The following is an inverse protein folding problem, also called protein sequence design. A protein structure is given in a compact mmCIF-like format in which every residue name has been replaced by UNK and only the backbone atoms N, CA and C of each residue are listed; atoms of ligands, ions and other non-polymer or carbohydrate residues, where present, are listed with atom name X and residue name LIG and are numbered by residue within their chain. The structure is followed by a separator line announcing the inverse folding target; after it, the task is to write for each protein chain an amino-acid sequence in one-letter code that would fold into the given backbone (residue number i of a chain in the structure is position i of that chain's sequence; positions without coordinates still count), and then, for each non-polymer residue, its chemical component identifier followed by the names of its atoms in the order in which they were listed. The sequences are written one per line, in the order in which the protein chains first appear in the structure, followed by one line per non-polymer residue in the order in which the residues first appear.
data_IF_496581438224
#
_entry.id   IF_496581438224
#
_cell.length_a   1.000
_cell.length_b   1.000
_cell.length_c   1.000
_cell.angle_alpha   90.00
_cell.angle_beta   90.00
_cell.angle_gamma   90.00
#
_symmetry.space_group_name_H-M   'P 1'
#
loop_
_entity.id
_entity.type
_entity.pdbx_description
1 polymer ?
#
# COMPACT_ATOMS: atom_id res chain seq x y z
N UNK A 1 -2.08 -9.37 -3.98
CA UNK A 1 -1.11 -9.00 -2.53
C UNK A 1 0.01 -8.87 -2.76
N UNK A 2 1.17 -8.02 -2.00
CA UNK A 2 2.27 -8.59 -2.18
C UNK A 2 3.01 -8.94 -1.30
N UNK A 3 3.91 -9.70 -0.56
CA UNK A 3 4.28 -10.38 0.48
C UNK A 3 5.72 -10.10 0.87
N UNK A 4 6.43 -9.23 1.73
CA UNK A 4 7.47 -8.46 1.71
C UNK A 4 8.47 -9.25 2.88
N UNK A 5 7.76 -10.49 3.20
CA UNK A 5 8.68 -11.71 4.00
C UNK A 5 9.11 -10.64 5.18
N UNK A 6 8.18 -10.10 5.86
CA UNK A 6 8.33 -9.10 7.46
C UNK A 6 8.19 -10.11 7.97
N UNK A 7 8.88 -10.32 8.96
CA UNK A 7 8.98 -11.20 10.48
C UNK A 7 7.48 -10.95 10.89
N UNK A 8 6.89 -11.78 11.22
CA UNK A 8 5.47 -11.77 11.75
C UNK A 8 4.30 -11.66 11.22
N UNK A 9 4.36 -11.62 10.11
CA UNK A 9 3.22 -11.11 8.98
C UNK A 9 2.10 -12.38 8.90
N UNK A 10 0.98 -12.23 9.04
CA UNK A 10 0.10 -13.36 8.87
C UNK A 10 -0.33 -14.14 7.44
N UNK A 11 0.57 -14.39 6.49
CA UNK A 11 0.53 -15.30 4.99
C UNK A 11 -0.72 -15.59 5.45
N UNK A 12 -1.36 -16.26 5.67
CA UNK A 12 -2.83 -16.87 5.59
C UNK A 12 -4.03 -15.85 5.41
N UNK A 13 -4.10 -15.74 6.42
CA UNK A 13 -5.13 -14.46 6.55
C UNK A 13 -6.18 -13.73 5.53
N UNK A 14 -4.97 -13.18 4.40
CA UNK A 14 -5.79 -12.75 3.39
C UNK A 14 -6.14 -13.05 2.33
N UNK A 15 -5.57 -14.63 1.91
CA UNK A 15 -5.62 -15.50 1.18
C UNK A 15 -7.04 -16.42 1.93
N UNK A 16 -6.87 -16.85 2.92
CA UNK A 16 -8.51 -17.28 3.45
C UNK A 16 -9.49 -16.47 3.04
N UNK A 17 -9.15 -15.35 3.34
CA UNK A 17 -10.30 -14.24 3.02
C UNK A 17 -10.56 -14.31 1.87
N UNK A 18 -10.05 -14.13 0.54
CA UNK A 18 -10.26 -13.64 -0.41
C UNK A 18 -11.10 -14.79 -1.46
N UNK A 19 -10.41 -16.27 -0.66
CA UNK A 19 -11.05 -17.52 -1.14
C UNK A 19 -12.39 -17.74 -0.79
N UNK A 20 -12.76 -17.27 0.52
CA UNK A 20 -14.09 -17.28 1.52
C UNK A 20 -15.20 -16.30 0.27
N UNK A 21 -14.67 -15.31 -0.29
CA UNK A 21 -15.45 -14.44 -1.21
C UNK A 21 -15.38 -14.93 -2.63
N UNK A 22 -14.78 -15.62 -3.06
CA UNK A 22 -14.60 -16.30 -4.51
C UNK A 22 -14.11 -15.19 -5.55
N UNK A 23 -13.29 -14.58 -4.58
CA UNK A 23 -12.23 -13.45 -5.45
C UNK A 23 -11.58 -13.95 -6.03
N UNK A 24 -10.53 -13.72 -7.47
CA UNK A 24 -9.65 -14.29 -7.54
C UNK A 24 -8.34 -13.33 -7.04
N UNK A 25 -7.08 -14.18 -6.59
CA UNK A 25 -6.29 -12.77 -6.14
C UNK A 25 -4.39 -13.77 -6.49
N UNK A 26 -3.79 -12.93 -6.77
CA UNK A 26 -2.43 -13.04 -6.64
C UNK A 26 -1.48 -12.65 -5.24
N UNK A 27 -0.76 -13.82 -4.96
CA UNK A 27 0.32 -13.17 -4.05
C UNK A 27 1.56 -13.16 -4.61
N UNK A 28 2.16 -11.87 -4.58
CA UNK A 28 3.28 -12.01 -5.21
C UNK A 28 4.73 -11.89 -4.08
N UNK A 29 5.75 -12.64 -3.88
CA UNK A 29 6.54 -12.92 -2.84
C UNK A 29 7.53 -11.93 -3.67
N UNK A 30 7.92 -11.29 -2.41
CA UNK A 30 9.61 -10.51 -2.64
C UNK A 30 9.99 -10.25 -1.69
N UNK A 31 11.22 -10.62 -1.03
CA UNK A 31 11.96 -10.29 0.24
C UNK A 31 12.47 -8.76 0.09
N UNK A 32 11.41 -7.96 0.31
CA UNK A 32 11.73 -6.71 0.09
C UNK A 32 12.09 -5.81 1.73
N UNK A 33 11.87 -6.71 2.40
CA UNK A 33 12.55 -6.75 3.55
C UNK A 33 13.88 -6.66 4.17
N UNK A 34 14.18 -7.57 3.72
CA UNK A 34 15.41 -8.31 4.08
C UNK A 34 16.80 -6.43 2.86
N UNK A 35 15.94 -6.40 1.91
CA UNK A 35 16.74 -5.28 0.71
C UNK A 35 16.50 -4.25 1.80
N UNK A 36 15.31 -3.85 2.37
CA UNK A 36 15.67 -2.24 3.34
C UNK A 36 16.10 -2.61 4.26
N UNK A 37 16.51 -3.75 4.90
CA UNK A 37 17.09 -3.82 5.92
C UNK A 37 18.91 -3.72 5.77
N UNK A 38 18.93 -4.16 4.71
CA UNK A 38 21.00 -4.02 4.11
C UNK A 38 20.78 -2.54 4.20
N UNK A 39 20.44 -1.87 3.21
CA UNK A 39 20.46 -0.73 2.63
C UNK A 39 20.38 0.13 3.82
N UNK A 40 19.53 0.16 4.35
CA UNK A 40 19.42 1.52 5.71
C UNK A 40 19.78 0.90 7.12
N UNK A 41 20.46 1.93 7.64
CA UNK A 41 21.55 1.62 8.75
C UNK A 41 20.14 1.48 9.68
N UNK A 42 20.87 0.95 10.82
CA UNK A 42 19.47 0.98 11.92
C UNK A 42 19.53 2.47 12.95
N UNK A 43 17.92 2.64 12.92
CA UNK A 43 17.79 3.37 13.55
C UNK A 43 17.33 4.76 12.47
N UNK A 44 17.21 4.46 11.29
CA UNK A 44 16.76 5.16 10.50
C UNK A 44 15.99 4.82 10.01
N UNK A 45 14.61 5.75 9.50
CA UNK A 45 13.26 5.58 8.23
C UNK A 45 13.48 4.65 7.37
N UNK A 46 12.70 3.69 7.19
CA UNK A 46 13.05 2.81 6.41
C UNK A 46 11.96 2.55 5.49
N UNK A 47 10.64 3.28 5.90
CA UNK A 47 9.42 3.78 5.05
C UNK A 47 9.58 3.97 3.67
N UNK A 48 10.46 4.83 3.21
CA UNK A 48 10.72 5.71 1.91
C UNK A 48 10.73 4.67 0.94
N UNK A 49 11.80 3.83 1.30
CA UNK A 49 12.68 2.90 0.35
C UNK A 49 11.71 1.56 0.67
N UNK A 50 10.76 1.17 1.11
CA UNK A 50 9.73 0.38 1.71
C UNK A 50 8.65 0.65 0.43
N UNK A 51 8.05 1.58 0.99
CA UNK A 51 6.91 1.95 -0.40
C UNK A 51 7.45 2.15 -1.36
N UNK A 52 8.95 2.56 -1.75
CA UNK A 52 8.94 2.34 -3.49
C UNK A 52 9.11 1.16 -3.75
N UNK A 53 10.15 0.34 -3.26
CA UNK A 53 10.23 -1.13 -3.91
C UNK A 53 8.87 -1.53 -4.21
N UNK A 54 7.66 -1.30 -2.78
CA UNK A 54 6.56 -2.46 -3.02
C UNK A 54 5.56 -1.52 -4.03
N UNK A 55 5.72 -0.11 -4.20
CA UNK A 55 5.21 0.55 -5.43
C UNK A 55 5.89 -0.24 -6.84
N UNK A 56 7.22 -0.42 -7.04
CA UNK A 56 8.16 -1.12 -8.41
C UNK A 56 7.03 -2.32 -8.86
N UNK A 57 7.46 -3.17 -7.55
CA UNK A 57 6.65 -4.33 -7.53
C UNK A 57 5.37 -4.76 -8.00
N UNK A 58 4.51 -3.61 -7.73
CA UNK A 58 2.66 -3.61 -7.93
C UNK A 58 2.62 -3.22 -9.42
N UNK A 59 3.20 -2.09 -9.59
CA UNK A 59 3.51 -1.24 -11.11
C UNK A 59 4.34 -2.28 -11.99
N UNK A 60 5.24 -3.00 -11.89
CA UNK A 60 5.50 -4.48 -12.79
C UNK A 60 4.38 -5.23 -13.00
N UNK A 61 4.05 -5.96 -11.94
CA UNK A 61 3.01 -7.08 -12.09
C UNK A 61 1.75 -6.36 -12.93
N UNK A 62 1.74 -5.09 -12.80
CA UNK A 62 0.34 -4.60 -13.23
C UNK A 62 0.90 -4.41 -14.57
N UNK A 63 1.91 -3.99 -15.40
CA UNK A 63 2.01 -4.04 -16.86
C UNK A 63 2.48 -5.61 -17.11
N UNK A 64 2.52 -6.91 -16.23
CA UNK A 64 2.54 -8.01 -16.54
C UNK A 64 1.35 -8.89 -17.24
N UNK A 65 0.36 -8.38 -16.17
CA UNK A 65 -1.14 -8.69 -16.27
C UNK A 65 -1.88 -7.79 -17.27
N UNK A 66 -1.40 -7.26 -18.25
CA UNK A 66 -2.05 -5.84 -18.72
C UNK A 66 -2.83 -4.83 -18.32
N UNK A 67 -2.78 -5.07 -17.06
CA UNK A 67 -3.45 -3.38 -16.11
C UNK A 67 -3.45 -2.32 -16.44
N UNK A 68 -3.97 -1.75 -16.42
CA UNK A 68 -3.57 -0.42 -16.76
C UNK A 68 -4.01 0.48 -15.86
N UNK A 69 -4.73 0.15 -14.90
CA UNK A 69 -5.54 1.18 -13.42
C UNK A 69 -5.11 0.80 -12.25
N UNK A 70 -4.15 0.57 -11.19
CA UNK A 70 -4.33 0.06 -9.79
C UNK A 70 -5.21 0.92 -8.92
N UNK A 71 -5.85 0.13 -8.23
CA UNK A 71 -6.48 0.54 -6.81
C UNK A 71 -5.48 0.41 -6.03
N UNK A 72 -5.70 1.23 -4.93
CA UNK A 72 -4.75 1.02 -3.69
C UNK A 72 -5.90 1.96 -2.68
N UNK A 73 -5.97 0.89 -1.58
CA UNK A 73 -6.91 1.13 -0.39
C UNK A 73 -6.55 2.09 0.43
N UNK A 74 -5.86 3.32 -0.03
CA UNK A 74 -5.38 4.40 0.85
C UNK A 74 -6.78 5.39 1.31
N UNK A 75 -7.05 5.87 2.40
CA UNK A 75 -8.69 6.04 2.74
C UNK A 75 -8.44 7.96 2.92
N UNK A 76 -9.61 8.37 3.71
CA UNK A 76 -9.18 9.99 4.26
C UNK A 76 -8.07 10.56 4.84
N UNK A 77 -7.99 9.80 6.04
CA UNK A 77 -7.45 9.74 7.38
C UNK A 77 -5.86 9.72 6.38
N UNK A 78 -5.60 8.81 5.76
CA UNK A 78 -3.96 8.60 4.72
C UNK A 78 -3.66 10.22 4.37
N UNK A 79 -4.89 10.80 3.25
CA UNK A 79 -4.61 11.47 2.81
C UNK A 79 -4.25 13.35 3.66
N UNK A 80 -4.86 12.61 5.01
CA UNK A 80 -4.87 14.08 5.64
C UNK A 80 -3.91 13.43 6.70
N UNK A 81 -3.13 12.61 6.64
CA UNK A 81 -2.21 12.66 7.83
C UNK A 81 -0.62 13.03 6.33
N UNK A 82 -0.88 12.40 5.37
CA UNK A 82 0.37 12.62 4.45
C UNK A 82 0.44 13.99 4.28
N UNK A 83 -0.54 14.82 4.17
CA UNK A 83 -0.78 16.72 3.97
C UNK A 83 0.21 16.80 4.73
N UNK A 84 -0.58 16.84 6.33
CA UNK A 84 0.64 17.34 7.60
C UNK A 84 2.21 17.16 7.77
N UNK A 85 1.85 15.80 7.20
CA UNK A 85 3.81 15.07 7.39
C UNK A 85 4.09 15.67 6.43
N UNK A 86 3.94 16.06 4.88
CA UNK A 86 4.71 17.06 4.34
C UNK A 86 4.78 18.54 4.33
N UNK A 87 3.81 18.79 5.46
CA UNK A 87 3.80 20.63 5.50
C UNK A 87 4.91 20.52 6.83
N UNK A 88 5.02 19.71 7.64
CA UNK A 88 5.65 20.17 9.45
C UNK A 88 7.18 19.43 8.63
N UNK A 89 7.37 18.58 8.12
CA UNK A 89 8.68 18.06 7.88
C UNK A 89 8.86 18.26 6.40
N UNK A 90 8.47 18.34 5.37
CA UNK A 90 8.57 18.60 3.90
C UNK A 90 8.82 19.91 3.38
N UNK A 91 7.80 20.81 4.38
CA UNK A 91 7.73 22.26 4.09
C UNK A 91 7.19 22.83 2.64
N UNK A 92 6.28 21.62 2.17
CA UNK A 92 5.66 21.18 1.32
C UNK A 92 4.08 21.05 1.19
N UNK A 93 3.29 22.14 0.79
CA UNK A 93 1.61 21.77 0.39
C UNK A 93 1.02 20.56 -0.56
N UNK A 94 0.76 19.53 0.04
CA UNK A 94 1.47 18.29 -1.30
C UNK A 94 0.19 17.19 0.03
N UNK A 95 -0.68 16.72 -0.63
CA UNK A 95 -1.45 15.57 -0.28
C UNK A 95 -1.59 14.00 -1.36
N UNK A 96 -2.14 13.04 -0.93
CA UNK A 96 -2.08 12.10 -1.71
C UNK A 96 -3.28 12.60 -2.71
N UNK A 97 -3.42 12.98 -4.32
CA UNK A 97 -4.45 12.52 -5.05
C UNK A 97 -5.81 11.75 -5.10
N UNK A 98 -6.81 11.69 -5.05
CA UNK A 98 -7.62 10.73 -5.26
C UNK A 98 -7.12 9.79 -6.93
N UNK A 99 -6.95 10.79 -7.84
CA UNK A 99 -6.13 9.71 -8.77
C UNK A 99 -5.12 10.71 -9.37
N UNK A 100 -3.81 10.09 -10.15
CA UNK A 100 -2.82 10.41 -10.77
C UNK A 100 -2.33 9.59 -11.61
N UNK A 101 -1.67 9.76 -12.35
CA UNK A 101 -0.80 9.29 -13.59
C UNK A 101 0.46 8.69 -12.76
N UNK A 102 0.46 7.29 -12.76
CA UNK A 102 2.02 6.75 -12.20
C UNK A 102 3.27 7.74 -13.00
N UNK A 103 4.67 7.89 -12.07
CA UNK A 103 5.63 8.44 -12.41
C UNK A 103 6.18 7.91 -14.34
N UNK A 104 5.80 6.81 -14.83
CA UNK A 104 6.31 6.35 -15.64
C UNK A 104 5.17 6.44 -16.79
N UNK A 105 3.85 6.80 -16.44
CA UNK A 105 2.95 7.12 -17.02
C UNK A 105 2.27 5.54 -17.85
N UNK A 106 2.44 4.76 -17.08
CA UNK A 106 1.83 3.61 -17.82
C UNK A 106 0.51 3.26 -17.37
N UNK A 107 0.53 3.83 -15.96
CA UNK A 107 -0.87 3.29 -14.82
C UNK A 107 -1.75 4.42 -14.11
N UNK A 108 -2.95 4.69 -14.63
CA UNK A 108 -3.31 5.30 -13.46
C UNK A 108 -4.06 4.53 -12.08
N UNK A 109 -3.10 5.20 -10.97
CA UNK A 109 -3.58 5.10 -9.56
C UNK A 109 -4.85 5.39 -9.48
N UNK A 110 -5.52 5.46 -8.67
CA UNK A 110 -6.78 5.47 -7.75
C UNK A 110 -6.92 4.96 -6.84
N UNK A 111 -7.59 6.00 -5.57
CA UNK A 111 -8.10 5.55 -4.26
C UNK A 111 -9.08 5.56 -4.26
N UNK A 112 -10.19 4.66 -4.33
CA UNK A 112 -11.95 4.27 -4.07
C UNK A 112 -11.81 4.79 -3.00
N UNK A 113 -11.59 4.54 -1.61
CA UNK A 113 -11.85 4.80 -0.55
C UNK A 113 -11.16 5.88 0.04
N UNK A 114 -11.01 7.26 -0.84
CA UNK A 114 -10.43 8.81 -0.64
C UNK A 114 -11.31 9.35 -0.20
N UNK A 115 -12.06 9.47 0.36
CA UNK A 115 -13.21 10.34 0.85
C UNK A 115 -13.89 9.31 2.02
N UNK A 116 -13.85 7.99 2.34
CA UNK A 116 -13.94 7.35 3.14
C UNK A 116 -13.37 7.60 4.44
N UNK A 117 -13.69 7.65 5.85
CA UNK A 117 -13.15 7.60 7.13
C UNK A 117 -12.61 6.18 7.19
N UNK A 118 -11.67 6.10 7.99
CA UNK A 118 -11.11 4.87 8.76
C UNK A 118 -11.79 4.26 9.41
N UNK A 119 -12.17 4.84 10.42
CA UNK A 119 -13.38 4.43 11.07
C UNK A 119 -14.91 3.80 10.87
N UNK A 120 -14.88 4.59 9.52
CA UNK A 120 -15.96 4.06 9.02
C UNK A 120 -15.84 2.44 8.57
N UNK A 121 -14.52 2.11 7.58
CA UNK A 121 -13.76 1.18 7.28
C UNK A 121 -14.00 -0.13 8.13
N UNK A 122 -12.72 0.59 9.36
CA UNK A 122 -13.02 -0.69 10.79
C UNK A 122 -14.12 -1.10 11.08
N UNK A 123 -15.76 0.04 11.34
CA UNK A 123 -16.69 -0.58 11.75
C UNK A 123 -17.28 -1.65 10.75
N UNK A 124 -16.90 -1.76 9.11
CA UNK A 124 -17.26 -2.56 8.27
C UNK A 124 -16.88 -4.39 7.86
N UNK A 125 -15.15 -3.81 8.46
CA UNK A 125 -14.53 -4.88 8.53
C UNK A 125 -13.65 -5.11 9.00
N UNK A 126 -13.67 -5.53 10.54
CA UNK A 126 -12.79 -5.54 11.76
C UNK A 126 -12.10 -6.49 11.51
N UNK A 127 -11.87 -7.27 11.10
CA UNK A 127 -11.39 -8.85 11.01
C UNK A 127 -9.71 -8.24 10.09
N UNK A 128 -10.39 -8.01 9.24
CA UNK A 128 -8.82 -7.26 8.22
C UNK A 128 -8.35 -6.20 8.43
N UNK A 129 -9.16 -5.32 8.74
CA UNK A 129 -8.53 -3.52 8.42
C UNK A 129 -7.37 -4.01 9.12
N UNK A 130 -7.35 -4.95 10.37
CA UNK A 130 -6.05 -5.10 10.92
C UNK A 130 -4.44 -4.91 10.45
N UNK A 131 -5.13 -5.75 9.32
CA UNK A 131 -4.15 -6.48 8.44
C UNK A 131 -3.98 -5.29 7.08
N UNK A 132 -4.47 -4.28 7.13
CA UNK A 132 -4.21 -3.49 6.16
C UNK A 132 -3.43 -2.15 6.82
N UNK A 133 -3.83 -2.27 7.88
CA UNK A 133 -3.02 -0.95 8.37
C UNK A 133 -1.40 -1.36 8.36
N UNK A 134 -0.99 -2.36 8.65
CA UNK A 134 0.06 -3.23 8.53
C UNK A 134 0.81 -2.76 6.97
N UNK A 135 0.28 -2.60 6.10
CA UNK A 135 0.75 -2.54 4.60
C UNK A 135 0.85 -1.14 4.36
N UNK A 136 0.48 -0.35 5.29
CA UNK A 136 0.65 1.52 5.30
C UNK A 136 1.73 2.03 4.87
#
# INVERSE_FOLDING_TARGET
NLDQKQPGFPEHVLPEYLESLGVPYYVLERDTYSVVRSVIPEGKTTCGLCSRLRRGTLYGFAEEIGAHKIALGHHRDDIVETLFLNLFFGGKLKAMPPKLLSDDKKNVVIRPLAYCKESDIEAQHTPLFKLFICLG
#
